data_IF_043829028226
#
_entry.id   IF_043829028226
#
_cell.length_a   1.000
_cell.length_b   1.000
_cell.length_c   1.000
_cell.angle_alpha   90.00
_cell.angle_beta   90.00
_cell.angle_gamma   90.00
#
_symmetry.space_group_name_H-M   'P 1'
#
loop_
_entity.id
_entity.type
_entity.pdbx_description
1 polymer ?
#
# COMPACT_ATOMS: atom_id res chain seq x y z
N UNK A 1 -5.91 0.30 17.69
CA UNK A 1 -6.95 -0.88 16.98
C UNK A 1 -6.28 -1.33 15.96
N UNK A 2 -6.31 -2.28 15.43
CA UNK A 2 -6.40 -3.34 14.28
C UNK A 2 -7.02 -3.05 13.52
N UNK A 3 -6.42 -2.73 12.08
CA UNK A 3 -6.72 -2.15 11.05
C UNK A 3 -7.26 -3.07 9.77
N UNK A 4 -7.95 -3.25 9.54
CA UNK A 4 -8.85 -4.63 8.07
C UNK A 4 -8.75 -3.69 7.07
N UNK A 5 -7.96 -3.90 5.59
CA UNK A 5 -7.91 -3.31 4.41
C UNK A 5 -8.42 -3.84 3.48
N UNK A 6 -9.45 -3.36 2.58
CA UNK A 6 -10.65 -4.00 1.58
C UNK A 6 -10.03 -3.45 0.10
N UNK A 7 -9.97 -4.21 -0.46
CA UNK A 7 -9.18 -4.16 -2.10
C UNK A 7 -10.14 -4.81 -3.30
N UNK A 8 -10.88 -3.99 -3.79
CA UNK A 8 -11.77 -4.70 -4.56
C UNK A 8 -11.24 -4.46 -6.11
N UNK A 9 -10.45 -3.68 -6.29
CA UNK A 9 -9.87 -3.22 -7.81
C UNK A 9 -8.28 -2.55 -7.84
N UNK A 10 -8.46 -1.74 -8.70
CA UNK A 10 -6.32 -1.39 -9.10
C UNK A 10 -6.42 -0.13 -7.66
N UNK A 11 -5.31 -0.53 -7.00
CA UNK A 11 -4.66 0.19 -6.50
C UNK A 11 -3.28 0.90 -7.08
N UNK A 12 -2.78 2.02 -6.54
CA UNK A 12 -2.10 2.71 -7.25
C UNK A 12 -1.58 3.96 -6.71
N UNK A 13 -0.09 4.22 -6.40
CA UNK A 13 0.80 4.91 -5.57
C UNK A 13 0.01 4.97 -4.29
N UNK A 14 -0.25 5.90 -4.05
CA UNK A 14 -1.01 5.87 -2.44
C UNK A 14 -1.93 5.02 -2.20
N UNK A 15 -2.93 4.46 -2.99
CA UNK A 15 -3.49 3.03 -2.72
C UNK A 15 -2.64 2.48 -2.63
N UNK A 16 -1.88 1.82 -2.80
CA UNK A 16 -0.78 0.72 -2.85
C UNK A 16 -0.01 1.00 -1.61
N UNK A 17 0.36 2.52 -1.08
CA UNK A 17 0.62 2.82 0.30
C UNK A 17 -0.13 2.59 1.63
N UNK A 18 -1.66 2.86 1.28
CA UNK A 18 -2.75 2.70 2.04
C UNK A 18 -3.03 1.09 2.21
N UNK A 19 -3.05 0.23 1.17
CA UNK A 19 -3.04 -1.29 1.40
C UNK A 19 -1.66 -1.48 2.46
N UNK A 20 -0.34 -1.14 2.59
CA UNK A 20 0.52 -1.69 3.06
C UNK A 20 0.62 -1.41 4.55
N UNK A 21 0.06 0.03 4.59
CA UNK A 21 -0.34 0.55 6.23
C UNK A 21 -1.31 0.06 7.22
N UNK A 22 -2.19 -0.89 6.18
CA UNK A 22 -3.23 -2.20 7.15
C UNK A 22 -2.34 -2.80 7.97
N UNK A 23 -3.37 -3.28 9.16
CA UNK A 23 -2.65 -4.70 9.77
C UNK A 23 -2.83 -6.13 8.89
N UNK A 24 -3.85 -6.11 8.09
CA UNK A 24 -4.73 -7.46 7.51
C UNK A 24 -4.92 -7.13 6.61
N UNK A 25 -4.81 -7.35 5.20
CA UNK A 25 -5.73 -6.88 3.81
C UNK A 25 -6.22 -7.94 3.12
N UNK A 26 -7.17 -7.60 2.51
CA UNK A 26 -8.07 -8.49 2.07
C UNK A 26 -8.55 -8.02 0.69
N UNK A 27 -8.10 -8.95 -0.47
CA UNK A 27 -8.85 -8.30 -1.99
C UNK A 27 -9.38 -9.30 -2.78
N UNK A 28 -9.99 -9.04 -4.10
CA UNK A 28 -10.77 -9.85 -4.96
C UNK A 28 -9.22 -10.31 -5.75
N UNK A 29 -9.68 -10.94 -6.12
CA UNK A 29 -9.05 -11.53 -7.73
C UNK A 29 -8.49 -10.68 -8.80
N UNK A 30 -9.46 -9.39 -8.81
CA UNK A 30 -9.80 -8.76 -10.25
C UNK A 30 -8.64 -7.44 -9.20
N UNK A 31 -8.15 -7.15 -8.16
CA UNK A 31 -7.31 -6.36 -7.57
C UNK A 31 -5.92 -6.47 -8.40
N UNK A 32 -5.53 -5.02 -8.92
CA UNK A 32 -4.13 -4.84 -9.06
C UNK A 32 -3.68 -4.07 -8.43
N UNK A 33 -2.05 -3.98 -8.55
CA UNK A 33 -1.15 -3.03 -8.02
C UNK A 33 -0.07 -2.45 -9.03
N UNK A 34 0.09 -0.99 -8.41
CA UNK A 34 1.39 -0.43 -9.52
C UNK A 34 1.73 1.06 -8.67
N UNK A 35 2.94 0.90 -8.20
CA UNK A 35 3.96 2.05 -8.10
C UNK A 35 3.82 3.22 -9.23
N UNK A 36 3.45 4.24 -9.93
CA UNK A 36 3.24 5.11 -10.61
C UNK A 36 4.23 6.29 -11.46
N UNK A 37 4.78 6.31 -9.74
CA UNK A 37 5.55 7.80 -9.59
C UNK A 37 6.39 8.60 -10.57
N UNK A 38 7.38 6.50 -10.31
CA UNK A 38 8.43 7.16 -11.71
C UNK A 38 8.55 6.98 -13.20
N UNK A 39 7.64 6.88 -12.96
CA UNK A 39 6.36 6.89 -14.63
C UNK A 39 6.40 8.53 -14.59
N UNK A 40 6.02 9.41 -14.08
CA UNK A 40 5.40 10.96 -13.63
C UNK A 40 6.80 11.73 -13.47
N UNK A 41 8.11 11.26 -13.02
CA UNK A 41 9.03 11.68 -12.80
C UNK A 41 9.66 12.02 -11.20
N UNK A 42 8.54 11.22 -10.20
CA UNK A 42 8.63 10.99 -9.23
C UNK A 42 8.85 9.98 -8.62
N UNK A 43 9.43 9.70 -7.50
CA UNK A 43 9.40 8.35 -6.73
C UNK A 43 8.60 8.22 -5.62
N UNK A 44 8.16 6.57 -5.55
CA UNK A 44 7.16 6.31 -4.33
C UNK A 44 7.29 6.90 -3.31
N UNK A 45 8.26 8.11 -2.48
CA UNK A 45 8.96 7.97 -1.72
C UNK A 45 8.10 8.31 0.15
N UNK A 46 7.05 8.70 -0.36
CA UNK A 46 6.59 8.66 0.83
C UNK A 46 5.28 7.46 1.22
N UNK A 47 5.15 6.62 0.42
CA UNK A 47 4.52 5.54 0.68
C UNK A 47 5.60 4.73 0.93
N UNK A 48 7.03 4.23 -0.04
CA UNK A 48 8.03 3.82 0.30
C UNK A 48 8.37 3.13 1.31
N UNK A 49 8.55 3.64 2.42
CA UNK A 49 8.27 3.11 4.12
C UNK A 49 7.31 1.97 4.53
N UNK A 50 5.87 2.35 4.28
CA UNK A 50 4.86 1.26 4.74
C UNK A 50 5.09 0.17 3.64
N UNK A 51 4.99 0.89 2.52
CA UNK A 51 5.18 -0.63 1.28
C UNK A 51 6.41 -1.53 1.32
N UNK A 52 7.63 -0.82 1.47
CA UNK A 52 9.08 -1.34 1.81
C UNK A 52 9.08 -2.65 3.06
N UNK A 53 8.52 -1.75 4.39
CA UNK A 53 7.68 -2.46 5.58
C UNK A 53 7.21 -4.04 5.48
N UNK A 54 6.09 -3.98 3.99
CA UNK A 54 5.00 -4.97 4.09
C UNK A 54 5.44 -6.08 3.28
N UNK A 55 6.08 -5.45 2.11
CA UNK A 55 7.07 -6.93 1.27
C UNK A 55 7.95 -6.74 0.85
N UNK A 56 9.06 -6.01 1.60
CA UNK A 56 10.02 -6.10 1.73
C UNK A 56 10.92 -5.17 0.34
N UNK A 57 12.14 -5.09 0.49
CA UNK A 57 12.98 -3.71 -0.54
C UNK A 57 12.88 -4.20 -1.84
N UNK A 58 12.76 -5.77 -1.91
CA UNK A 58 13.02 -6.56 -3.26
C UNK A 58 11.83 -6.28 -3.80
N UNK A 59 10.77 -6.45 -3.30
CA UNK A 59 9.15 -6.20 -4.15
C UNK A 59 9.06 -4.96 -4.17
N UNK A 60 9.33 -3.93 -3.03
CA UNK A 60 9.36 -2.59 -3.25
C UNK A 60 10.19 -1.95 -4.84
N UNK A 61 11.54 -2.29 -4.65
CA UNK A 61 12.18 -2.10 -6.28
C UNK A 61 11.78 -2.26 -6.87
N UNK A 62 10.81 -3.21 -6.92
CA UNK A 62 10.14 -4.22 -8.55
C UNK A 62 9.17 -3.02 -8.64
N UNK A 63 7.87 -2.90 -8.05
CA UNK A 63 7.02 -1.96 -8.16
C UNK A 63 7.30 -0.63 -8.70
N UNK A 64 8.58 -0.17 -8.11
CA UNK A 64 9.03 1.50 -8.09
C UNK A 64 9.28 1.51 -8.99
N UNK A 65 10.61 0.67 -10.00
CA UNK A 65 11.25 0.77 -10.90
C UNK A 65 10.38 0.30 -12.25
N UNK A 66 9.68 -1.11 -12.27
CA UNK A 66 8.97 -1.16 -13.27
C UNK A 66 7.38 -0.37 -12.96
N UNK A 67 7.52 0.87 -13.10
CA UNK A 67 6.45 2.08 -12.94
C UNK A 67 5.36 1.49 -13.55
N UNK A 68 5.34 1.19 -14.98
CA UNK A 68 4.23 1.19 -16.24
C UNK A 68 3.23 -0.24 -15.64
N UNK A 69 3.88 -1.22 -15.38
CA UNK A 69 3.63 -2.53 -15.19
C UNK A 69 2.96 -2.39 -13.77
N UNK A 70 1.29 -3.54 -14.36
CA UNK A 70 0.69 -4.02 -13.03
C UNK A 70 1.17 -5.22 -12.59
N UNK A 71 0.93 -5.34 -11.19
CA UNK A 71 0.53 -6.48 -10.56
C UNK A 71 -0.28 -7.06 -10.24
N UNK A 72 -0.45 -8.39 -10.48
CA UNK A 72 -1.69 -9.29 -9.92
C UNK A 72 -1.89 -9.21 -8.53
N UNK A 73 -3.49 -9.26 -8.26
CA UNK A 73 -3.46 -9.93 -6.86
C UNK A 73 -2.61 -10.69 -6.31
N UNK A 74 -2.38 -12.31 -7.21
CA UNK A 74 -1.49 -13.30 -6.90
C UNK A 74 -0.50 -12.41 -6.49
N UNK A 75 0.41 -11.58 -7.26
CA UNK A 75 1.38 -11.56 -7.06
C UNK A 75 1.86 -10.60 -5.72
N UNK A 76 0.73 -9.52 -5.29
CA UNK A 76 0.64 -9.05 -4.15
C UNK A 76 0.20 -9.40 -2.86
N UNK A 77 -0.41 -11.00 -3.00
CA UNK A 77 -0.55 -12.17 -2.06
C UNK A 77 0.86 -12.57 -1.82
N UNK A 78 1.66 -13.21 -2.70
CA UNK A 78 2.43 -13.95 -2.89
C UNK A 78 3.43 -13.22 -1.95
N UNK A 79 3.49 -11.70 -2.06
CA UNK A 79 4.47 -10.76 -1.84
C UNK A 79 4.16 -10.69 -0.47
N UNK A 80 3.59 -10.99 -0.24
CA UNK A 80 2.57 -10.47 1.37
C UNK A 80 1.61 -9.10 1.75
N UNK A 81 2.03 -8.63 0.74
CA UNK A 81 0.84 -7.48 0.62
C UNK A 81 -0.70 -7.97 0.94
N UNK A 82 -1.33 -8.51 -0.01
CA UNK A 82 -2.51 -8.99 0.43
C UNK A 82 -2.10 -10.42 1.29
N UNK A 83 -2.98 -10.48 2.35
CA UNK A 83 -3.35 -11.69 3.09
C UNK A 83 -3.97 -12.55 2.77
N UNK A 84 -5.37 -11.97 1.84
CA UNK A 84 -6.40 -13.42 1.61
C UNK A 84 -6.41 -12.42 0.13
N UNK A 85 -6.87 -13.46 -1.05
CA UNK A 85 -7.77 -13.03 -1.96
C UNK A 85 -8.77 -14.25 -2.03
N UNK A 86 -10.06 -13.56 -2.41
CA UNK A 86 -11.68 -14.22 -2.87
C UNK A 86 -12.00 -13.83 -4.04
N UNK A 87 -12.29 -14.80 -4.91
CA UNK A 87 -13.17 -14.74 -6.17
C UNK A 87 -14.26 -13.78 -6.44
N UNK A 88 -14.94 -13.11 -5.27
CA UNK A 88 -15.77 -11.69 -5.55
C UNK A 88 -16.10 -11.01 -4.36
N UNK A 89 -16.51 -10.24 -4.42
CA UNK A 89 -16.88 -8.86 -3.78
C UNK A 89 -17.57 -9.31 -2.07
N UNK A 90 -18.46 -10.03 -2.19
CA UNK A 90 -19.76 -10.28 -1.46
C UNK A 90 -18.66 -11.17 -0.68
N UNK A 91 -17.52 -12.28 -0.93
CA UNK A 91 -17.10 -13.41 -0.77
C UNK A 91 -16.19 -12.94 0.61
N UNK A 92 -15.18 -11.89 -0.21
CA UNK A 92 -14.34 -11.01 0.85
C UNK A 92 -15.23 -9.92 1.85
N UNK A 93 -16.24 -9.47 1.30
CA UNK A 93 -16.69 -8.96 3.05
C UNK A 93 -17.54 -9.85 3.58
N UNK A 94 -17.97 -11.18 3.64
CA UNK A 94 -18.15 -11.95 4.49
C UNK A 94 -16.94 -12.19 5.51
N UNK A 95 -15.61 -12.65 4.66
CA UNK A 95 -14.50 -12.32 4.74
C UNK A 95 -14.05 -11.66 6.40
N UNK A 96 -13.94 -10.60 5.93
CA UNK A 96 -14.18 -8.75 6.80
C UNK A 96 -14.98 -9.20 8.07
N UNK A 97 -15.90 -9.25 8.06
CA UNK A 97 -17.17 -9.81 8.67
C UNK A 97 -16.75 -10.30 9.38
N UNK A 98 -16.25 -11.80 9.24
CA UNK A 98 -15.82 -12.66 10.45
C UNK A 98 -14.83 -12.31 11.35
N UNK A 99 -13.77 -12.02 10.59
CA UNK A 99 -12.72 -10.99 10.88
C UNK A 99 -12.61 -10.33 11.99
N UNK A 100 -13.54 -9.57 11.65
CA UNK A 100 -13.94 -8.10 12.48
C UNK A 100 -14.80 -8.67 13.58
N UNK A 101 -15.78 -9.74 13.92
CA UNK A 101 -16.59 -10.32 14.83
C UNK A 101 -15.89 -11.39 15.92
N UNK A 102 -14.79 -11.26 15.17
CA UNK A 102 -13.63 -12.86 15.96
C UNK A 102 -12.78 -11.70 16.70
N UNK A 103 -12.25 -10.41 16.29
CA UNK A 103 -11.21 -9.37 16.60
C UNK A 103 -11.67 -8.63 17.84
N UNK A 104 -13.41 -8.47 17.82
CA UNK A 104 -14.39 -7.59 18.50
C UNK A 104 -14.50 -8.22 19.64
N UNK A 105 -14.66 -9.90 19.53
CA UNK A 105 -14.43 -10.86 20.95
C UNK A 105 -13.53 -10.71 21.45
N UNK A 106 -12.10 -10.85 20.70
CA UNK A 106 -10.33 -10.98 21.22
C UNK A 106 -10.48 -9.95 22.47
N UNK A 107 -9.43 -10.00 23.45
CA UNK A 107 -9.05 -9.10 24.09
C UNK A 107 -8.14 -8.13 24.13
N UNK A 108 -8.59 -6.73 24.05
CA UNK A 108 -8.35 -5.87 23.62
C UNK A 108 -7.08 -5.28 23.93
N UNK A 109 -6.69 -5.61 25.23
CA UNK A 109 -5.03 -5.15 25.71
C UNK A 109 -4.21 -6.03 24.85
N UNK A 110 -4.73 -7.32 24.72
CA UNK A 110 -4.05 -8.13 23.32
C UNK A 110 -2.96 -7.42 22.03
N UNK A 111 -4.44 -7.01 21.87
CA UNK A 111 -4.83 -6.51 20.18
C UNK A 111 -3.71 -5.08 20.52
N UNK A 112 -3.88 -4.31 21.44
CA UNK A 112 -3.26 -3.18 21.20
C UNK A 112 -1.73 -3.64 21.69
N UNK A 113 -1.44 -4.18 22.31
CA UNK A 113 0.24 -4.97 22.44
C UNK A 113 0.57 -5.29 21.08
N UNK A 114 0.07 -6.46 20.54
CA UNK A 114 0.24 -6.59 19.55
C UNK A 114 0.30 -5.80 18.20
N UNK A 115 -0.64 -4.61 18.29
CA UNK A 115 -0.83 -3.50 17.14
C UNK A 115 0.65 -2.90 17.93
N UNK A 116 1.68 -2.29 18.98
CA UNK A 116 2.86 -1.90 18.88
C UNK A 116 4.06 -2.43 18.60
N UNK A 117 3.38 -4.02 18.91
CA UNK A 117 4.82 -4.79 18.38
C UNK A 117 4.98 -4.91 16.76
N UNK A 118 4.00 -5.07 16.00
CA UNK A 118 3.80 -4.79 14.94
C UNK A 118 4.45 -3.66 14.07
N UNK A 119 4.23 -2.51 14.81
CA UNK A 119 4.99 -1.11 14.33
C UNK A 119 6.38 -0.69 15.13
N UNK A 120 7.03 -1.78 15.66
CA UNK A 120 8.00 -1.25 15.99
C UNK A 120 9.47 -1.29 15.37
N UNK A 121 9.70 -0.07 15.31
CA UNK A 121 11.00 -0.13 14.40
C UNK A 121 10.40 1.40 13.44
N UNK A 122 9.56 1.99 13.66
CA UNK A 122 9.02 2.74 13.05
C UNK A 122 8.88 4.19 13.61
N UNK A 123 9.23 4.57 15.01
CA UNK A 123 9.25 5.58 15.81
C UNK A 123 9.57 6.55 14.92
N UNK A 124 10.54 6.37 13.99
CA UNK A 124 11.78 7.69 13.50
C UNK A 124 10.52 8.15 11.68
N UNK A 125 9.35 7.45 12.19
CA UNK A 125 8.79 7.77 10.29
C UNK A 125 7.89 8.91 10.38
N UNK A 126 7.78 9.72 11.38
CA UNK A 126 6.76 11.29 11.88
C UNK A 126 8.62 12.37 10.64
N UNK A 127 9.54 12.10 11.34
CA UNK A 127 10.93 12.54 10.68
C UNK A 127 10.86 12.43 9.29
N UNK A 128 11.12 11.02 9.28
CA UNK A 128 11.73 10.55 7.56
C UNK A 128 9.96 10.86 6.51
N UNK A 129 8.88 10.77 6.65
CA UNK A 129 7.85 11.29 6.15
C UNK A 129 7.74 12.62 5.75
N UNK A 130 8.42 13.54 6.40
CA UNK A 130 8.60 14.98 6.02
C UNK A 130 9.61 15.24 5.16
N UNK A 131 10.97 14.38 5.38
CA UNK A 131 11.85 14.52 4.47
C UNK A 131 11.38 14.01 3.20
N UNK A 132 10.62 12.36 3.33
CA UNK A 132 10.59 12.14 1.63
C UNK A 132 9.44 12.97 1.02
N UNK A 133 8.38 13.22 2.25
CA UNK A 133 7.77 14.31 1.27
C UNK A 133 8.19 15.71 0.71
N UNK A 134 9.05 16.21 1.10
CA UNK A 134 10.69 17.21 0.92
C UNK A 134 10.61 17.06 -0.75
N UNK A 135 11.22 15.57 -0.98
CA UNK A 135 11.70 14.96 -2.02
C UNK A 135 10.61 15.08 -2.77
N UNK A 136 9.41 14.35 -2.72
CA UNK A 136 8.52 14.27 -3.67
C UNK A 136 8.09 15.85 -4.55
N UNK A 137 8.18 16.66 -3.22
CA UNK A 137 7.66 18.13 -3.46
C UNK A 137 8.64 18.83 -4.51
N UNK A 138 9.90 18.71 -4.06
CA UNK A 138 10.67 19.35 -5.05
C UNK A 138 10.82 19.10 -6.82
N UNK A 139 10.66 17.59 -6.85
CA UNK A 139 10.68 16.71 -7.97
C UNK A 139 9.27 17.09 -9.05
N UNK A 140 8.16 17.10 -7.48
CA UNK A 140 6.47 17.45 -8.80
C UNK A 140 6.72 19.08 -9.49
N UNK A 141 8.01 19.76 -9.26
CA UNK A 141 7.86 21.17 -9.60
C UNK A 141 9.29 21.07 -10.80
N UNK A 142 9.69 19.99 -11.30
CA UNK A 142 10.59 19.86 -12.09
C UNK A 142 9.60 19.61 -13.54
N UNK A 143 10.48 20.59 -14.91
CA UNK A 143 9.89 20.45 -15.98
C UNK A 143 9.49 18.97 -16.59
N UNK A 144 10.27 18.22 -16.31
CA UNK A 144 9.72 16.85 -16.17
C UNK A 144 8.88 16.14 -16.44
N UNK A 145 8.52 16.34 -14.84
CA UNK A 145 7.30 16.11 -14.03
C UNK A 145 6.21 16.90 -14.61
N UNK A 146 6.35 17.68 -14.75
CA UNK A 146 5.13 19.22 -15.67
C UNK A 146 4.74 18.80 -17.12
N UNK A 147 5.42 18.20 -17.77
CA UNK A 147 5.54 17.97 -19.03
C UNK A 147 5.05 16.32 -19.03
N UNK A 148 5.35 15.72 -18.16
CA UNK A 148 4.87 14.11 -18.01
C UNK A 148 2.96 14.36 -17.71
N UNK A 149 2.75 15.18 -16.63
CA UNK A 149 1.65 15.21 -16.40
C UNK A 149 0.19 15.98 -17.40
N UNK A 150 1.14 16.87 -18.33
CA UNK A 150 0.50 17.29 -19.28
C UNK A 150 0.25 16.60 -20.26
N UNK A 151 0.49 15.69 -20.79
CA UNK A 151 1.01 14.40 -21.60
C UNK A 151 -0.50 13.52 -21.03
N UNK A 152 -0.76 13.26 -19.53
CA UNK A 152 -1.99 12.93 -19.45
C UNK A 152 -3.17 13.39 -19.83
N UNK A 153 -3.28 14.62 -19.09
CA UNK A 153 -4.13 15.69 -19.48
C UNK A 153 -4.88 16.09 -20.87
N UNK A 154 -3.91 15.17 -21.77
CA UNK A 154 -4.18 15.86 -23.47
C UNK A 154 -5.01 14.19 -24.30
N UNK A 155 -5.21 13.36 -23.29
CA UNK A 155 -5.79 11.84 -23.37
C UNK A 155 -6.83 11.84 -22.43
#
# INVERSE_FOLDING_TARGET
KLIIGRVQGKAVGGGVGMASAVDYCMATKFASVKLSELAVGIGPFVVGPAVERKIGMSAMSQLAIDATEWQTAQWAKDKGLYTEIFDSVDEMDEGISKLANTLASSNPEAMQMLKKVFWEGTEHWDDLLLERAAMSGKLVLSDFTRNAINKFKKK
#
